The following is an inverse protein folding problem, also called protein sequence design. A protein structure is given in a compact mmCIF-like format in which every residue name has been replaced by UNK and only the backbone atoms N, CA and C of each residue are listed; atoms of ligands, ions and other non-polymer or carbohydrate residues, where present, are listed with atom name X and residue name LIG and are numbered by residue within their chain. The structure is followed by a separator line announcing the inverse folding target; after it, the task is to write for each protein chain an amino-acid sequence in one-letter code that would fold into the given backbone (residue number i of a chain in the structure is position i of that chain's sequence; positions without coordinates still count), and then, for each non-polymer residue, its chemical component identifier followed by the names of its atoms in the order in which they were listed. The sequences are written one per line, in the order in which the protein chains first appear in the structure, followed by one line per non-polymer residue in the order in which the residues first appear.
data_IF_697409242836
#
_entry.id   IF_697409242836
#
_cell.length_a   1.000
_cell.length_b   1.000
_cell.length_c   1.000
_cell.angle_alpha   90.00
_cell.angle_beta   90.00
_cell.angle_gamma   90.00
#
_symmetry.space_group_name_H-M   'P 1'
#
loop_
_entity.id
_entity.type
_entity.pdbx_description
1 polymer ?
#
# COMPACT_ATOMS: atom_id res chain seq x y z
N UNK A 1 -19.13 -16.57 22.43
CA UNK A 1 -18.78 -16.36 21.28
C UNK A 1 -19.29 -16.89 20.21
N UNK A 2 -19.15 -16.60 18.82
CA UNK A 2 -19.65 -17.02 17.82
C UNK A 2 -18.75 -18.10 17.62
N UNK A 3 -19.20 -19.42 17.21
CA UNK A 3 -18.21 -20.09 16.26
C UNK A 3 -18.65 -20.44 15.45
N UNK A 4 -18.05 -19.10 14.18
CA UNK A 4 -17.86 -19.26 12.51
C UNK A 4 -16.83 -20.46 12.30
N UNK A 5 -18.13 -21.71 11.32
CA UNK A 5 -17.09 -22.90 11.40
C UNK A 5 -16.35 -22.68 9.89
N UNK A 6 -15.73 -23.72 9.55
CA UNK A 6 -14.72 -23.02 8.36
C UNK A 6 -15.96 -22.54 6.79
N UNK A 7 -16.01 -21.34 6.14
CA UNK A 7 -16.51 -21.07 5.64
C UNK A 7 -15.96 -21.83 3.99
N UNK A 8 -16.50 -22.54 3.19
CA UNK A 8 -16.19 -23.28 2.07
C UNK A 8 -15.89 -22.36 1.34
N UNK A 9 -16.81 -21.90 0.31
CA UNK A 9 -16.82 -20.80 -0.53
C UNK A 9 -18.08 -19.77 -0.34
N UNK A 10 -17.87 -18.61 -0.84
CA UNK A 10 -19.16 -17.65 -0.91
C UNK A 10 -19.45 -17.56 -2.31
N UNK A 11 -20.58 -17.95 -2.86
CA UNK A 11 -21.15 -18.15 -4.48
C UNK A 11 -22.31 -16.90 -4.40
N UNK A 12 -22.61 -16.51 -5.31
CA UNK A 12 -23.86 -15.56 -5.93
C UNK A 12 -24.33 -16.54 -7.28
N UNK A 13 -25.82 -16.54 -7.20
CA UNK A 13 -26.46 -16.73 -8.20
C UNK A 13 -27.16 -15.82 -9.42
N UNK A 14 -26.67 -14.98 -10.15
CA UNK A 14 -27.46 -14.62 -11.24
C UNK A 14 -28.75 -15.66 -11.76
N UNK A 15 -29.92 -15.31 -11.37
CA UNK A 15 -31.15 -15.29 -12.09
C UNK A 15 -31.80 -14.60 -13.34
N UNK A 16 -31.85 -15.07 -14.55
CA UNK A 16 -33.04 -14.29 -15.25
C UNK A 16 -31.82 -13.25 -16.40
N UNK A 17 -30.61 -14.60 -16.78
CA UNK A 17 -29.96 -14.03 -17.85
C UNK A 17 -30.39 -14.95 -18.55
N UNK A 18 -30.59 -14.45 -20.26
CA UNK A 18 -30.97 -14.88 -21.33
C UNK A 18 -29.78 -15.64 -22.35
N UNK A 19 -30.45 -16.42 -23.33
CA UNK A 19 -29.29 -16.64 -24.26
C UNK A 19 -28.27 -15.02 -24.82
N UNK A 20 -29.02 -14.14 -24.77
CA UNK A 20 -28.68 -13.07 -25.46
C UNK A 20 -28.12 -11.76 -24.22
N UNK A 21 -27.84 -12.06 -22.68
CA UNK A 21 -27.40 -11.73 -21.90
C UNK A 21 -25.56 -11.71 -22.24
N UNK A 22 -25.08 -10.69 -22.39
CA UNK A 22 -23.88 -10.37 -22.40
C UNK A 22 -22.69 -10.13 -21.24
N UNK A 23 -21.93 -10.43 -20.60
CA UNK A 23 -21.23 -9.65 -19.80
C UNK A 23 -20.93 -8.42 -20.41
N UNK A 24 -21.20 -7.39 -19.32
CA UNK A 24 -20.15 -6.16 -19.42
C UNK A 24 -18.79 -6.73 -19.83
N UNK A 25 -18.19 -6.85 -20.62
CA UNK A 25 -16.92 -6.62 -20.35
C UNK A 25 -16.02 -4.84 -19.73
N UNK A 26 -15.74 -5.40 -18.36
CA UNK A 26 -15.36 -4.43 -18.20
C UNK A 26 -13.76 -3.77 -17.84
N UNK A 27 -13.71 -3.85 -19.29
CA UNK A 27 -12.27 -4.05 -20.24
C UNK A 27 -12.51 -2.35 -20.40
N UNK A 28 -11.72 -1.49 -19.52
CA UNK A 28 -11.82 -0.13 -20.00
C UNK A 28 -10.88 -0.39 -21.23
N UNK A 29 -11.22 -0.22 -22.61
CA UNK A 29 -9.70 -0.13 -23.50
C UNK A 29 -9.72 1.55 -23.68
N UNK A 30 -8.15 1.26 -22.76
CA UNK A 30 -7.97 2.18 -22.90
C UNK A 30 -6.84 2.44 -24.24
N UNK A 31 -7.70 2.92 -25.66
CA UNK A 31 -6.74 3.16 -26.41
C UNK A 31 -5.48 3.77 -26.67
N UNK A 32 -4.11 3.36 -25.57
CA UNK A 32 -3.35 3.84 -25.09
C UNK A 32 -1.78 2.78 -25.59
N UNK A 33 -1.05 2.91 -26.38
CA UNK A 33 -0.69 1.37 -26.81
C UNK A 33 0.49 0.88 -25.77
N UNK A 34 0.24 0.48 -24.34
CA UNK A 34 0.90 0.45 -23.59
C UNK A 34 0.56 -0.28 -22.16
N UNK A 35 -1.13 -0.39 -22.20
CA UNK A 35 -2.15 -1.09 -21.37
C UNK A 35 -2.36 -2.32 -21.77
N UNK A 36 -1.95 -3.37 -21.86
CA UNK A 36 -2.32 -4.61 -22.21
C UNK A 36 -3.29 -5.03 -20.68
N UNK A 37 -4.83 -5.07 -21.14
CA UNK A 37 -5.98 -6.09 -20.64
C UNK A 37 -5.30 -6.15 -18.91
N UNK A 38 -5.38 -5.00 -18.34
CA UNK A 38 -4.67 -5.63 -16.95
C UNK A 38 -5.65 -5.60 -15.81
N UNK A 39 -6.03 -7.15 -15.66
CA UNK A 39 -7.15 -7.32 -14.01
C UNK A 39 -6.93 -6.70 -13.03
N UNK A 40 -7.75 -5.89 -12.69
CA UNK A 40 -7.74 -4.83 -11.48
C UNK A 40 -7.06 -5.54 -10.04
N UNK A 41 -6.07 -5.05 -9.89
CA UNK A 41 -5.22 -5.73 -8.94
C UNK A 41 -5.84 -5.64 -7.53
N UNK A 42 -6.19 -6.26 -6.66
CA UNK A 42 -6.44 -6.09 -5.15
C UNK A 42 -6.28 -4.54 -4.16
N UNK A 43 -6.80 -4.52 -3.61
CA UNK A 43 -6.26 -2.61 -2.59
C UNK A 43 -5.16 -3.83 -1.75
N UNK A 44 -4.61 -2.59 -1.35
CA UNK A 44 -3.47 -2.64 -0.49
C UNK A 44 -4.43 -3.16 0.91
N UNK A 45 -4.14 -3.76 1.56
CA UNK A 45 -4.53 -4.48 3.10
C UNK A 45 -3.64 -4.18 4.11
N UNK A 46 -2.51 -4.15 4.19
CA UNK A 46 -1.19 -4.19 4.89
C UNK A 46 -0.17 -3.63 4.62
N UNK A 47 0.61 -3.30 5.30
CA UNK A 47 2.06 -2.64 4.71
C UNK A 47 2.74 -2.88 6.30
N UNK A 48 3.93 -3.12 6.25
CA UNK A 48 5.31 -3.50 7.11
C UNK A 48 6.87 -3.38 6.70
N UNK A 49 7.49 -2.99 7.86
CA UNK A 49 8.92 -2.38 8.02
C UNK A 49 9.78 -3.62 7.97
N UNK A 50 10.35 -4.43 6.99
CA UNK A 50 11.50 -5.06 7.18
C UNK A 50 13.00 -4.26 7.24
N UNK A 51 14.06 -4.68 8.38
CA UNK A 51 15.41 -4.46 8.13
C UNK A 51 16.38 -5.36 7.12
N UNK A 52 16.44 -5.16 6.26
CA UNK A 52 17.14 -6.36 5.52
C UNK A 52 18.58 -6.61 5.78
N UNK A 53 19.29 -5.81 6.61
CA UNK A 53 20.62 -5.89 6.87
C UNK A 53 20.94 -6.33 8.05
N UNK A 54 19.47 -6.35 9.14
CA UNK A 54 19.03 -7.37 9.87
C UNK A 54 19.25 -8.81 9.90
N UNK A 55 18.75 -9.02 8.61
CA UNK A 55 18.30 -10.82 8.11
C UNK A 55 17.48 -10.70 8.17
N UNK A 56 16.39 -9.68 7.98
CA UNK A 56 14.97 -10.07 7.85
C UNK A 56 14.68 -10.32 6.39
N UNK A 57 13.16 -11.25 6.18
CA UNK A 57 12.91 -11.26 4.93
C UNK A 57 11.55 -10.47 4.50
N UNK A 58 11.23 -10.20 3.52
CA UNK A 58 9.54 -9.92 2.97
C UNK A 58 8.63 -10.92 3.79
N UNK A 59 7.37 -10.61 4.60
CA UNK A 59 6.81 -11.76 5.09
C UNK A 59 5.83 -12.61 4.28
N UNK A 60 5.33 -13.74 4.49
CA UNK A 60 4.38 -14.34 3.50
C UNK A 60 3.48 -13.62 3.00
N UNK A 61 3.71 -13.54 1.38
CA UNK A 61 2.10 -12.62 0.68
C UNK A 61 2.21 -11.53 0.77
N UNK A 62 3.77 -11.09 1.43
CA UNK A 62 3.99 -9.26 0.77
C UNK A 62 4.76 -9.26 -0.36
N UNK A 63 4.86 -7.91 -0.74
CA UNK A 63 5.91 -7.41 -1.67
C UNK A 63 6.21 -6.87 -1.21
N UNK A 64 7.46 -6.30 -1.46
CA UNK A 64 8.21 -5.24 -0.81
C UNK A 64 8.44 -4.21 -1.99
N UNK A 65 8.71 -3.28 -1.44
CA UNK A 65 9.71 -1.92 -2.41
C UNK A 65 10.62 -1.37 -2.00
N UNK A 66 11.55 -2.55 -3.22
CA UNK A 66 12.89 -2.29 -3.16
C UNK A 66 13.51 -1.39 -4.38
N UNK A 67 13.13 -0.75 -5.06
CA UNK A 67 13.49 0.28 -5.88
C UNK A 67 12.26 1.31 -6.12
N UNK A 68 13.00 2.62 -6.29
CA UNK A 68 12.19 3.48 -6.64
C UNK A 68 11.63 3.53 -8.09
N UNK A 69 10.89 4.21 -8.65
CA UNK A 69 10.40 4.37 -10.18
C UNK A 69 11.35 4.43 -11.02
N UNK A 70 12.82 5.45 -10.83
CA UNK A 70 13.95 5.47 -11.47
C UNK A 70 14.92 4.21 -11.33
N UNK A 71 14.48 3.23 -10.44
CA UNK A 71 15.71 2.14 -10.24
C UNK A 71 16.69 2.00 -9.16
N UNK A 72 16.50 3.43 -8.46
CA UNK A 72 16.97 2.93 -7.46
C UNK A 72 16.85 2.40 -5.98
N UNK A 73 17.50 2.14 -5.33
CA UNK A 73 17.29 2.05 -3.91
C UNK A 73 16.09 2.01 -2.88
N UNK A 74 15.02 1.66 -2.49
CA UNK A 74 14.25 2.40 -2.32
C UNK A 74 14.10 2.72 -0.49
N UNK A 75 15.46 2.60 0.12
CA UNK A 75 15.75 2.18 1.16
C UNK A 75 15.27 3.38 2.17
N UNK A 76 14.60 3.41 2.82
CA UNK A 76 13.85 4.61 3.59
C UNK A 76 14.66 5.09 4.62
N UNK A 77 15.82 4.40 5.12
CA UNK A 77 17.50 5.54 5.49
C UNK A 77 18.44 5.44 4.70
N UNK A 78 18.12 5.41 3.11
CA UNK A 78 19.38 5.85 2.37
C UNK A 78 20.33 6.44 2.88
N UNK A 79 21.54 5.52 2.81
CA UNK A 79 22.67 5.80 2.94
C UNK A 79 23.62 6.05 3.36
N UNK A 80 23.14 5.75 5.06
CA UNK A 80 24.09 5.30 5.73
C UNK A 80 24.89 4.43 6.31
N UNK A 81 26.05 4.33 6.29
CA UNK A 81 26.99 2.91 5.35
C UNK A 81 26.63 1.85 7.10
N UNK A 82 26.37 2.69 8.19
CA UNK A 82 26.36 1.85 9.32
C UNK A 82 24.90 1.46 9.76
N UNK A 83 23.89 1.99 8.94
CA UNK A 83 22.50 2.18 9.43
C UNK A 83 21.40 1.32 8.91
N UNK A 84 20.73 0.75 9.63
CA UNK A 84 20.03 -0.30 9.30
C UNK A 84 19.40 -0.36 7.60
N UNK A 85 19.54 -0.60 6.38
CA UNK A 85 18.59 -0.63 5.32
C UNK A 85 17.06 -1.43 5.35
N UNK A 86 16.43 0.21 5.69
CA UNK A 86 14.75 -0.26 5.34
C UNK A 86 13.75 -0.30 4.55
N UNK A 87 13.15 -1.61 4.45
CA UNK A 87 12.44 -1.06 3.22
C UNK A 87 10.60 -1.43 3.72
N UNK A 88 9.95 -0.96 2.73
CA UNK A 88 8.50 -1.06 3.18
C UNK A 88 7.91 -2.12 2.46
N UNK A 89 7.29 -2.65 2.78
CA UNK A 89 6.19 -4.01 2.16
C UNK A 89 4.68 -3.54 2.25
N UNK A 90 4.30 -3.92 1.31
CA UNK A 90 2.84 -4.33 1.61
C UNK A 90 1.93 -5.70 0.92
N UNK A 91 0.64 -5.88 1.70
CA UNK A 91 0.26 -6.88 1.42
C UNK A 91 -1.14 -6.61 0.35
N UNK A 92 -1.21 -7.14 -0.94
CA UNK A 92 -2.43 -6.91 -1.28
C UNK A 92 -3.96 -8.27 -0.93
N UNK A 93 -4.96 -7.31 -0.89
CA UNK A 93 -6.02 -8.19 -0.49
C UNK A 93 -7.56 -7.82 -0.53
N UNK A 94 -8.74 -9.02 -0.15
CA UNK A 94 -9.57 -8.80 -0.17
C UNK A 94 -10.30 -9.36 1.29
N UNK A 95 -9.39 -10.24 2.27
CA UNK A 95 -9.84 -10.61 2.99
C UNK A 95 -10.08 -9.91 4.28
N UNK A 96 -9.61 -8.60 4.49
CA UNK A 96 -10.29 -7.56 5.55
C UNK A 96 -10.09 -6.10 5.10
N UNK A 97 -10.58 -4.95 5.62
CA UNK A 97 -10.88 -3.71 4.62
C UNK A 97 -9.40 -2.80 4.59
N UNK A 98 -9.57 -2.60 3.72
CA UNK A 98 -8.17 -2.05 2.57
C UNK A 98 -7.72 -0.87 3.23
N UNK A 99 -6.56 -0.21 3.30
CA UNK A 99 -5.91 1.21 3.88
C UNK A 99 -6.30 1.65 2.93
N UNK A 100 -6.75 2.84 3.49
CA UNK A 100 -7.17 4.30 2.78
C UNK A 100 -6.44 5.41 3.12
N UNK A 101 -5.18 5.54 3.76
CA UNK A 101 -4.36 6.40 3.93
C UNK A 101 -3.19 5.84 4.19
N UNK A 102 -1.91 6.64 3.89
CA UNK A 102 -0.45 6.27 4.86
C UNK A 102 0.18 7.43 4.80
N UNK A 103 0.95 7.24 5.82
CA UNK A 103 1.40 8.79 6.70
C UNK A 103 2.35 8.52 7.09
N UNK A 104 3.39 9.54 7.34
CA UNK A 104 4.56 9.48 8.41
C UNK A 104 4.64 10.48 9.74
N UNK A 105 4.90 9.89 10.54
CA UNK A 105 4.89 10.06 11.94
C UNK A 105 6.55 10.94 12.79
N UNK A 106 6.75 11.49 13.11
CA UNK A 106 8.05 11.88 13.67
C UNK A 106 7.07 12.04 14.96
N UNK A 107 7.64 11.43 15.97
CA UNK A 107 7.08 10.96 17.79
C UNK A 107 7.22 12.10 18.31
N UNK A 108 8.12 12.68 18.55
CA UNK A 108 8.95 14.18 18.57
C UNK A 108 8.61 15.41 17.94
N UNK A 109 7.21 15.96 17.50
CA UNK A 109 7.40 16.84 16.66
C UNK A 109 5.61 16.91 16.82
N UNK A 110 4.51 15.52 16.91
CA UNK A 110 3.63 15.65 16.75
C UNK A 110 3.27 13.94 16.86
N UNK A 111 1.71 14.45 17.73
CA UNK A 111 0.63 13.54 18.11
C UNK A 111 0.17 12.60 16.55
N UNK A 112 -0.01 10.93 17.21
CA UNK A 112 -0.73 10.18 15.94
C UNK A 112 -2.31 10.85 15.87
N UNK A 113 -2.43 10.99 14.69
CA UNK A 113 -4.00 11.38 13.71
C UNK A 113 -4.79 10.08 14.48
N UNK A 114 -6.05 10.87 14.78
CA UNK A 114 -6.49 9.91 15.21
C UNK A 114 -7.34 9.10 13.95
N UNK A 115 -7.62 7.38 14.26
CA UNK A 115 -8.09 6.23 13.73
C UNK A 115 -6.29 6.14 12.55
N UNK A 116 -5.73 6.28 12.39
CA UNK A 116 -4.30 6.10 12.17
C UNK A 116 -3.81 5.07 13.42
N UNK A 117 -3.02 3.84 12.76
CA UNK A 117 -2.24 3.30 13.32
C UNK A 117 -0.59 3.30 13.34
N UNK A 118 0.15 3.01 13.94
CA UNK A 118 1.87 3.00 13.72
C UNK A 118 2.18 1.61 13.36
N UNK A 119 3.17 1.67 12.42
CA UNK A 119 3.96 0.13 12.61
C UNK A 119 5.01 0.18 13.41
N UNK A 120 5.11 0.07 14.39
CA UNK A 120 5.70 -0.22 15.96
C UNK A 120 6.95 -0.89 15.80
N UNK A 121 6.54 -2.04 15.30
CA UNK A 121 7.36 -3.08 15.11
C UNK A 121 7.99 -3.92 13.76
N UNK A 122 8.87 -4.40 13.27
CA UNK A 122 9.11 -5.17 12.29
C UNK A 122 8.63 -6.26 12.48
N UNK A 123 8.03 -7.20 11.16
CA UNK A 123 7.67 -8.97 11.67
C UNK A 123 8.42 -9.67 12.53
N UNK A 124 9.71 -9.39 12.38
CA UNK A 124 10.27 -10.10 14.07
C UNK A 124 9.84 -9.45 14.81
N UNK A 125 9.52 -8.41 15.56
CA UNK A 125 9.51 -7.70 16.67
C UNK A 125 10.62 -6.96 16.89
N UNK A 126 11.46 -6.68 16.24
CA UNK A 126 12.50 -5.00 16.35
C UNK A 126 11.68 -3.68 16.62
N UNK A 127 12.29 -3.14 17.16
CA UNK A 127 11.49 -1.30 16.83
C UNK A 127 11.39 -0.86 15.36
N UNK A 128 10.44 -0.47 14.37
CA UNK A 128 10.29 -0.22 13.32
C UNK A 128 10.60 1.27 13.22
N UNK A 129 11.44 1.51 13.89
CA UNK A 129 11.78 2.88 14.12
C UNK A 129 13.29 3.64 12.79
N UNK A 130 12.75 3.98 11.35
CA UNK A 130 13.43 4.14 10.39
C UNK A 130 14.50 5.09 11.12
N UNK A 131 14.91 6.08 11.79
CA UNK A 131 15.67 6.95 12.15
C UNK A 131 17.14 5.69 12.35
N UNK A 132 17.85 6.56 12.09
CA UNK A 132 19.56 6.23 13.03
C UNK A 132 19.40 6.79 14.42
N UNK A 133 18.85 7.24 15.02
CA UNK A 133 18.74 8.53 16.04
C UNK A 133 17.56 7.84 16.73
N UNK A 134 18.28 7.77 18.32
CA UNK A 134 17.17 6.83 19.17
C UNK A 134 16.12 8.12 19.49
N UNK A 135 16.72 9.46 19.97
CA UNK A 135 15.73 10.52 20.05
C UNK A 135 14.63 11.50 18.83
N UNK A 136 14.78 10.69 17.68
CA UNK A 136 14.31 11.12 16.65
C UNK A 136 13.40 10.11 15.89
N UNK A 137 12.90 9.68 17.16
CA UNK A 137 11.75 8.27 16.12
C UNK A 137 10.96 8.92 15.12
N UNK A 138 10.90 8.09 13.88
CA UNK A 138 9.95 8.04 12.84
C UNK A 138 9.58 6.86 12.62
N UNK A 139 8.07 6.95 12.42
CA UNK A 139 7.32 5.60 12.01
C UNK A 139 6.21 5.53 10.75
N UNK A 140 6.43 4.56 10.30
CA UNK A 140 5.06 4.90 8.96
C UNK A 140 3.74 4.57 9.65
N UNK A 141 2.82 5.34 9.70
CA UNK A 141 1.47 5.09 9.95
C UNK A 141 0.72 4.61 8.61
N UNK A 142 -0.57 4.22 8.85
CA UNK A 142 -1.63 3.63 8.36
C UNK A 142 -2.77 3.90 8.74
N UNK A 143 -4.24 4.15 7.67
CA UNK A 143 -5.36 4.08 8.23
C UNK A 143 -5.80 2.80 7.72
N UNK A 144 -6.87 2.11 8.53
CA UNK A 144 -7.25 0.93 7.58
C UNK A 144 -9.22 1.89 7.81
N UNK A 145 -9.69 1.00 6.21
CA UNK A 145 -11.18 1.28 6.33
C UNK A 145 -12.06 0.75 7.24
N UNK A 146 -13.43 1.25 7.99
CA UNK A 146 -14.34 0.13 8.96
C UNK A 146 -14.65 -0.55 8.20
N UNK A 147 -15.20 -2.01 8.87
CA UNK A 147 -15.87 -2.74 7.90
C UNK A 147 -17.36 -2.20 7.22
N UNK A 148 -17.88 -1.51 7.80
CA UNK A 148 -19.28 -0.50 7.39
C UNK A 148 -18.80 0.09 6.41
N UNK A 149 -18.25 0.55 6.10
CA UNK A 149 -17.73 1.37 4.81
C UNK A 149 -18.15 0.91 3.40
N UNK A 150 -18.74 1.77 2.73
CA UNK A 150 -19.40 1.02 1.37
C UNK A 150 -18.43 0.67 0.28
N UNK A 151 -19.42 0.14 -0.57
CA UNK A 151 -18.23 -0.80 -1.61
C UNK A 151 -17.79 0.41 -2.72
N UNK A 152 -17.70 1.25 -2.53
CA UNK A 152 -17.00 2.43 -3.67
C UNK A 152 -15.67 3.18 -2.95
N UNK A 153 -15.27 2.87 -1.74
CA UNK A 153 -14.51 3.50 -0.92
C UNK A 153 -12.88 3.47 -1.87
N UNK A 154 -12.41 5.07 -1.22
CA UNK A 154 -10.95 5.08 -2.41
C UNK A 154 -9.92 4.36 -1.23
N UNK A 155 -9.17 3.53 -2.08
CA UNK A 155 -8.01 2.90 -1.25
C UNK A 155 -6.83 3.04 -1.54
N UNK A 156 -6.03 2.46 -1.01
CA UNK A 156 -4.51 2.75 -1.43
C UNK A 156 -4.38 1.55 -2.54
N UNK A 157 -3.79 1.49 -3.44
CA UNK A 157 -3.74 1.03 -4.25
C UNK A 157 -2.35 0.61 -4.79
N UNK A 158 -1.23 1.42 -4.88
CA UNK A 158 0.09 1.45 -4.99
C UNK A 158 0.59 2.08 -4.07
N UNK A 159 2.25 2.03 -4.29
CA UNK A 159 2.85 2.60 -3.02
C UNK A 159 4.24 2.70 -3.80
N UNK A 160 5.04 3.66 -3.89
CA UNK A 160 6.13 3.68 -4.07
C UNK A 160 7.51 4.58 -3.19
N UNK A 161 8.08 4.85 -3.17
CA UNK A 161 9.31 5.80 -2.64
C UNK A 161 10.10 6.32 -3.55
N UNK A 162 10.19 7.30 -3.63
CA UNK A 162 11.17 8.99 -4.21
C UNK A 162 12.46 9.41 -3.53
N UNK A 163 13.08 9.59 -4.09
CA UNK A 163 14.48 10.58 -3.67
C UNK A 163 14.59 11.73 -4.75
N UNK A 164 13.91 12.63 -4.51
CA UNK A 164 13.53 14.11 -5.23
C UNK A 164 15.15 14.76 -5.47
N UNK A 165 15.83 14.73 -4.21
CA UNK A 165 17.70 14.96 -4.49
C UNK A 165 17.95 14.25 -5.54
N UNK A 166 17.76 13.18 -6.29
CA UNK A 166 17.76 12.77 -7.43
C UNK A 166 17.52 12.75 -8.90
N UNK A 167 16.26 13.95 -8.78
CA UNK A 167 16.11 13.86 -9.87
C UNK A 167 14.28 13.39 -9.78
N UNK A 168 13.92 12.89 -8.91
CA UNK A 168 12.80 11.87 -9.11
C UNK A 168 11.28 12.72 -8.40
N UNK A 169 10.13 12.48 -9.40
CA UNK A 169 9.36 13.21 -9.04
C UNK A 169 7.78 12.23 -8.68
N UNK A 170 6.65 12.19 -7.55
CA UNK A 170 5.90 11.38 -7.73
C UNK A 170 5.37 11.11 -8.85
N UNK A 171 5.06 10.16 -8.99
CA UNK A 171 4.44 9.55 -10.23
C UNK A 171 2.89 9.96 -10.80
N UNK A 172 2.85 9.70 -11.62
CA UNK A 172 1.19 10.67 -11.97
C UNK A 172 -0.34 9.89 -11.50
N UNK A 173 -0.76 10.60 -10.54
CA UNK A 173 -1.66 10.27 -9.52
C UNK A 173 -1.59 9.69 -8.32
N UNK A 174 -0.28 9.36 -8.18
CA UNK A 174 0.65 9.44 -6.40
C UNK A 174 0.24 10.68 -5.84
N UNK A 175 -0.40 10.51 -4.68
CA UNK A 175 0.09 11.63 -3.72
C UNK A 175 1.23 11.11 -2.76
N UNK A 176 2.40 12.44 -2.48
CA UNK A 176 3.48 12.16 -1.87
C UNK A 176 2.96 12.68 -0.26
N UNK A 177 3.62 11.62 0.55
CA UNK A 177 3.36 12.01 2.54
C UNK A 177 4.35 12.88 2.34
N UNK A 178 4.21 14.11 2.97
CA UNK A 178 5.19 15.61 2.58
C UNK A 178 6.31 15.73 4.08
N UNK A 179 6.99 14.54 4.13
CA UNK A 179 7.66 14.26 5.22
C UNK A 179 8.51 13.27 4.84
N UNK A 180 9.51 13.51 4.88
CA UNK A 180 10.87 13.13 4.96
C UNK A 180 11.15 11.74 5.87
N UNK A 181 11.89 10.29 4.85
CA UNK A 181 11.86 9.62 6.12
C UNK A 181 13.15 9.35 6.27
N UNK A 182 14.27 9.79 5.95
CA UNK A 182 15.29 9.89 6.19
C UNK A 182 15.96 10.83 6.67
N UNK A 183 16.34 10.81 8.17
CA UNK A 183 16.86 11.41 9.27
C UNK A 183 18.23 12.37 8.99
N UNK A 184 19.11 11.83 8.37
CA UNK A 184 20.14 12.35 7.68
C UNK A 184 20.41 13.92 7.50
N UNK A 185 21.29 14.54 8.25
CA UNK A 185 21.41 16.15 7.67
C UNK A 185 22.45 15.55 6.19
N UNK A 186 23.15 14.70 6.27
CA UNK A 186 23.75 14.97 4.82
C UNK A 186 23.01 13.79 3.97
N UNK A 187 22.30 12.89 3.98
CA UNK A 187 21.29 11.84 3.55
C UNK A 187 20.65 12.56 2.66
N UNK A 188 20.20 11.91 1.17
CA UNK A 188 19.31 12.26 0.40
C UNK A 188 17.92 11.99 1.26
N UNK A 189 16.96 13.04 0.94
CA UNK A 189 15.66 13.34 1.24
C UNK A 189 14.59 12.17 0.87
N UNK A 190 13.54 10.71 1.85
CA UNK A 190 13.33 10.14 0.96
C UNK A 190 11.90 10.08 1.28
N UNK A 191 11.00 9.94 0.03
CA UNK A 191 9.70 10.49 0.52
C UNK A 191 8.67 9.24 0.11
N UNK A 192 7.77 8.79 0.87
CA UNK A 192 6.77 7.92 0.95
C UNK A 192 5.64 8.27 -0.29
N UNK A 193 5.28 8.05 -1.80
CA UNK A 193 3.86 7.99 -2.22
C UNK A 193 3.39 6.80 -2.74
N UNK A 194 1.91 7.05 -2.40
CA UNK A 194 1.21 6.03 -2.62
C UNK A 194 -0.45 6.64 -3.88
N UNK A 195 -0.93 5.76 -3.92
CA UNK A 195 -1.99 6.04 -4.94
C UNK A 195 -3.12 5.35 -4.58
N UNK A 196 -4.51 6.28 -4.22
CA UNK A 196 -5.23 6.09 -4.06
C UNK A 196 -6.19 6.16 -5.48
N UNK A 197 -7.60 5.45 -5.27
CA UNK A 197 -8.39 4.69 -6.39
C UNK A 197 -9.81 4.15 -5.68
N UNK A 198 -10.63 3.98 -6.35
CA UNK A 198 -11.83 3.17 -5.83
C UNK A 198 -11.22 1.92 -6.07
N UNK A 199 -11.94 1.00 -4.77
CA UNK A 199 -11.32 -0.42 -4.61
C UNK A 199 -12.38 -1.16 -5.93
N UNK A 200 -11.90 -1.63 -6.38
CA UNK A 200 -13.03 -1.71 -7.54
C UNK A 200 -13.98 -3.86 -6.73
N UNK A 201 -14.43 -4.11 -6.27
CA UNK A 201 -15.30 -5.09 -5.95
C UNK A 201 -15.37 -6.44 -6.82
N UNK A 202 -15.41 -7.41 -6.34
CA UNK A 202 -15.95 -8.10 -7.36
C UNK A 202 -17.25 -8.58 -8.08
N UNK A 203 -17.71 -7.71 -9.21
CA UNK A 203 -18.43 -6.98 -9.62
C UNK A 203 -18.67 -8.29 -11.09
N UNK A 204 -19.56 -8.57 -11.66
CA UNK A 204 -20.16 -9.10 -12.82
C UNK A 204 -21.00 -8.39 -13.23
N UNK A 205 -21.30 -7.61 -13.96
CA UNK A 205 -21.87 -6.44 -14.87
C UNK A 205 -22.37 -7.11 -16.13
N UNK A 206 -23.62 -6.99 -16.56
CA UNK A 206 -24.34 -7.44 -17.78
C UNK A 206 -24.67 -6.09 -18.33
N UNK A 207 -24.69 -6.44 -19.79
CA UNK A 207 -24.61 -4.99 -20.66
C UNK A 207 -26.31 -5.09 -20.06
N UNK A 208 -27.31 -3.88 -20.43
CA UNK A 208 -28.68 -3.87 -20.29
C UNK A 208 -29.30 -4.26 -21.47
N UNK A 209 -30.36 -4.92 -21.20
CA UNK A 209 -31.31 -5.35 -22.30
C UNK A 209 -32.02 -4.28 -23.47
N UNK A 210 -32.09 -4.55 -24.47
CA UNK A 210 -32.75 -3.50 -25.37
C UNK A 210 -33.87 -3.47 -24.96
#
# INVERSE_FOLDING_TARGET
MEDKGPRVADYFVLAGLTDSSTPLEQEIHFHDVCHKTAKPKPPITDVAVVMRSLGEEVPPGYTCVESTPSGLSADLNNGSLMAPQIFLCYRRGRDKPPLTDLGVLYEWKERLKQGCHIIQTTPSGRPANISSTSSQRIYVTYRRATESQTYAALAVTDICVIIPGKGETPPHTFCKVDKSLNSSMWGSSVYLCYKKSVAKTNTIAYKAGE
#
